data_IF_037800505179
#
_entry.id   IF_037800505179
#
_cell.length_a   1.000
_cell.length_b   1.000
_cell.length_c   1.000
_cell.angle_alpha   90.00
_cell.angle_beta   90.00
_cell.angle_gamma   90.00
#
_symmetry.space_group_name_H-M   'P 1'
#
loop_
_entity.id
_entity.type
_entity.pdbx_description
1 polymer ?
#
# COMPACT_ATOMS: atom_id res chain seq x y z
N UNK A 1 -3.79 89.62 6.36
CA UNK A 1 -3.77 88.99 5.86
C UNK A 1 -3.19 87.63 6.33
N UNK A 2 -4.04 86.52 6.57
CA UNK A 2 -4.14 85.83 8.04
C UNK A 2 -3.90 84.58 6.73
N UNK A 3 -3.60 83.40 6.86
CA UNK A 3 -3.28 82.50 5.98
C UNK A 3 -3.87 81.44 6.50
N UNK A 4 -4.99 80.43 6.30
CA UNK A 4 -5.79 79.71 6.62
C UNK A 4 -4.89 78.19 6.88
N UNK A 5 -5.09 77.31 8.40
CA UNK A 5 -4.71 76.23 8.96
C UNK A 5 -4.53 74.79 8.10
N UNK A 6 -4.20 73.91 7.90
CA UNK A 6 -4.71 73.02 6.95
C UNK A 6 -5.25 72.23 8.08
N UNK A 7 -6.39 71.49 7.63
CA UNK A 7 -7.25 70.62 8.63
C UNK A 7 -7.16 69.64 8.85
N UNK A 8 -7.30 68.93 10.42
CA UNK A 8 -7.27 67.91 11.10
C UNK A 8 -7.87 67.10 9.90
N UNK A 9 -7.52 65.70 9.68
CA UNK A 9 -8.67 64.95 9.00
C UNK A 9 -8.55 63.81 9.91
N UNK A 10 -9.70 63.38 10.50
CA UNK A 10 -9.69 62.25 11.99
C UNK A 10 -9.24 60.82 11.12
N UNK A 11 -8.42 60.46 12.04
CA UNK A 11 -8.36 59.04 11.78
C UNK A 11 -8.94 57.97 12.22
N UNK A 12 -9.87 57.88 11.17
CA UNK A 12 -11.11 56.93 11.22
C UNK A 12 -10.93 55.38 11.37
N UNK A 13 -10.23 55.10 12.72
CA UNK A 13 -9.68 53.50 13.21
C UNK A 13 -11.82 52.67 13.19
N UNK A 14 -11.79 52.53 12.18
CA UNK A 14 -12.51 51.56 11.88
C UNK A 14 -12.06 50.56 10.78
N UNK A 15 -11.31 49.54 11.28
CA UNK A 15 -10.79 48.18 11.15
C UNK A 15 -11.40 47.20 11.34
N UNK A 16 -12.97 47.13 10.56
CA UNK A 16 -13.65 46.27 11.13
C UNK A 16 -13.02 44.57 10.84
N UNK A 17 -13.50 43.74 11.70
CA UNK A 17 -13.35 42.45 12.26
C UNK A 17 -13.33 41.65 11.17
N UNK A 18 -13.80 42.03 9.84
CA UNK A 18 -14.41 41.33 8.40
C UNK A 18 -12.78 41.08 7.62
N UNK A 19 -11.93 41.63 7.77
CA UNK A 19 -11.05 41.54 6.72
C UNK A 19 -9.72 40.65 6.97
N UNK A 20 -10.00 40.18 8.01
CA UNK A 20 -9.17 38.63 9.16
C UNK A 20 -9.49 37.11 8.33
N UNK A 21 -10.97 37.32 7.70
CA UNK A 21 -11.20 35.93 7.25
C UNK A 21 -10.72 36.00 5.35
N UNK A 22 -9.40 36.18 5.55
CA UNK A 22 -9.00 35.13 4.85
C UNK A 22 -9.72 33.52 4.02
N UNK A 23 -10.39 33.70 3.44
CA UNK A 23 -11.16 32.49 2.90
C UNK A 23 -9.82 31.87 2.43
N UNK A 24 -9.41 30.45 3.30
CA UNK A 24 -8.70 29.66 2.04
C UNK A 24 -9.39 29.09 1.44
N UNK A 25 -9.37 29.54 -0.03
CA UNK A 25 -10.24 28.87 -1.20
C UNK A 25 -9.02 27.65 -1.45
N UNK A 26 -8.88 26.52 -1.13
CA UNK A 26 -8.14 25.52 -1.99
C UNK A 26 -8.83 25.33 -2.90
N UNK A 27 -7.94 26.06 -4.09
CA UNK A 27 -7.93 25.65 -5.58
C UNK A 27 -7.90 24.36 -5.74
N UNK A 28 -8.40 23.31 -5.82
CA UNK A 28 -8.55 22.43 -5.96
C UNK A 28 -7.83 22.57 -7.42
N UNK A 29 -6.77 21.64 -7.62
CA UNK A 29 -6.56 21.72 -9.59
C UNK A 29 -7.50 21.35 -10.23
N UNK A 30 -7.48 21.78 -11.19
CA UNK A 30 -9.16 21.40 -11.97
C UNK A 30 -8.55 20.06 -12.30
N UNK A 31 -9.44 19.05 -12.31
CA UNK A 31 -9.32 17.55 -13.10
C UNK A 31 -9.19 17.71 -13.81
N UNK A 32 -8.21 16.92 -14.78
CA UNK A 32 -7.85 17.03 -16.24
C UNK A 32 -8.31 16.31 -16.59
N UNK A 33 -9.51 15.50 -16.33
CA UNK A 33 -10.65 14.78 -17.26
C UNK A 33 -11.76 15.67 -17.93
N UNK A 34 -11.82 17.05 -16.94
CA UNK A 34 -12.83 17.97 -17.55
C UNK A 34 -12.26 18.48 -19.03
N UNK A 35 -10.99 18.68 -19.56
CA UNK A 35 -10.59 18.86 -20.50
C UNK A 35 -10.33 18.00 -21.34
N UNK A 36 -11.17 16.69 -21.53
CA UNK A 36 -10.75 15.89 -22.49
C UNK A 36 -11.92 16.11 -22.96
N UNK A 37 -13.71 16.61 -22.71
CA UNK A 37 -14.57 17.05 -23.35
C UNK A 37 -14.40 18.52 -24.02
N UNK A 38 -13.85 19.54 -23.86
CA UNK A 38 -13.81 20.44 -24.46
C UNK A 38 -12.53 20.48 -25.60
N UNK A 39 -13.53 20.44 -27.26
CA UNK A 39 -12.41 21.08 -28.05
C UNK A 39 -11.64 22.57 -28.51
N UNK A 40 -11.26 22.55 -27.51
CA UNK A 40 -10.08 23.93 -27.18
C UNK A 40 -9.02 23.79 -28.53
N UNK A 41 -8.88 24.22 -29.08
CA UNK A 41 -8.30 24.29 -30.39
C UNK A 41 -6.46 24.68 -30.02
N UNK A 42 -6.30 25.23 -28.58
CA UNK A 42 -5.27 25.67 -28.08
C UNK A 42 -4.77 24.67 -27.07
N UNK A 43 -5.23 23.26 -27.18
CA UNK A 43 -4.43 22.55 -26.44
C UNK A 43 -3.80 21.45 -27.13
N UNK A 44 -2.62 21.57 -26.52
CA UNK A 44 -1.38 21.14 -27.34
C UNK A 44 -1.34 19.19 -27.29
N UNK A 45 -0.87 18.31 -28.27
CA UNK A 45 -1.33 17.10 -28.38
C UNK A 45 -0.84 16.46 -27.36
N UNK A 46 0.27 16.66 -26.35
CA UNK A 46 1.04 16.42 -25.51
C UNK A 46 -0.03 16.63 -24.01
N UNK A 47 -0.97 17.45 -23.45
CA UNK A 47 -2.00 17.84 -22.92
C UNK A 47 -3.17 17.05 -22.55
N UNK A 48 -3.36 16.12 -24.21
CA UNK A 48 -4.51 15.31 -24.60
C UNK A 48 -3.88 14.07 -24.26
N UNK A 49 -2.48 13.28 -24.95
CA UNK A 49 -1.90 12.15 -24.05
C UNK A 49 -2.21 11.91 -21.67
N UNK A 50 -1.74 12.97 -21.60
CA UNK A 50 -1.50 12.93 -20.74
C UNK A 50 -3.09 12.94 -19.59
N UNK A 51 -4.05 13.51 -20.20
CA UNK A 51 -5.12 13.53 -20.27
C UNK A 51 -5.65 11.78 -20.20
N UNK A 52 -5.79 11.74 -21.32
CA UNK A 52 -6.18 9.99 -21.72
C UNK A 52 -5.52 9.18 -20.89
N UNK A 53 -4.05 9.60 -20.63
CA UNK A 53 -3.40 8.44 -19.48
C UNK A 53 -4.27 8.61 -18.37
N UNK A 54 -4.26 9.65 -17.68
CA UNK A 54 -5.11 9.90 -16.16
C UNK A 54 -6.44 9.68 -16.33
N UNK A 55 -7.55 9.41 -17.39
CA UNK A 55 -8.67 8.58 -17.62
C UNK A 55 -8.80 7.36 -17.39
N UNK A 56 -7.47 6.38 -18.32
CA UNK A 56 -7.20 4.84 -18.46
C UNK A 56 -6.57 4.77 -17.09
N UNK A 57 -5.61 5.38 -16.42
CA UNK A 57 -5.12 5.01 -15.05
C UNK A 57 -6.50 5.17 -14.27
N UNK A 58 -7.51 6.16 -14.23
CA UNK A 58 -8.65 6.07 -13.21
C UNK A 58 -9.46 4.42 -13.74
N UNK A 59 -9.88 4.17 -14.83
CA UNK A 59 -10.93 3.14 -15.26
C UNK A 59 -9.69 1.99 -14.97
N UNK A 60 -8.48 1.62 -14.60
CA UNK A 60 -7.66 0.56 -14.39
C UNK A 60 -7.48 0.51 -12.65
N UNK A 61 -7.72 1.42 -12.18
CA UNK A 61 -7.89 1.22 -10.65
C UNK A 61 -9.18 0.95 -10.34
N UNK A 62 -10.31 1.64 -10.88
CA UNK A 62 -11.53 0.94 -10.22
C UNK A 62 -11.80 -0.31 -10.93
N UNK A 63 -11.75 -1.04 -12.02
CA UNK A 63 -11.40 -2.11 -12.72
C UNK A 63 -11.01 -3.37 -11.59
N UNK A 64 -9.37 -2.61 -10.51
CA UNK A 64 -8.60 -3.48 -10.03
C UNK A 64 -9.61 -3.94 -8.53
N UNK A 65 -9.91 -3.28 -8.35
CA UNK A 65 -11.18 -3.81 -6.92
C UNK A 65 -11.96 -4.60 -6.82
N UNK A 66 -13.17 -5.14 -8.22
CA UNK A 66 -13.89 -6.37 -8.47
C UNK A 66 -11.98 -7.84 -8.65
N UNK A 67 -11.36 -6.95 -9.04
CA UNK A 67 -10.01 -8.17 -9.09
C UNK A 67 -9.63 -8.63 -8.28
N UNK A 68 -9.20 -7.88 -7.22
CA UNK A 68 -8.63 -7.76 -5.98
C UNK A 68 -9.57 -8.42 -4.85
N UNK A 69 -10.76 -7.89 -4.79
CA UNK A 69 -11.84 -8.60 -4.40
C UNK A 69 -12.29 -10.01 -4.85
N UNK A 70 -11.82 -10.51 -5.91
CA UNK A 70 -12.42 -12.02 -6.63
C UNK A 70 -11.15 -12.66 -5.99
N UNK A 71 -9.47 -11.87 -5.83
CA UNK A 71 -8.80 -13.11 -5.52
C UNK A 71 -8.82 -12.85 -3.81
N UNK A 72 -8.79 -11.93 -3.41
CA UNK A 72 -9.50 -11.98 -1.89
C UNK A 72 -10.05 -13.24 -1.36
N UNK A 73 -11.40 -13.64 -1.85
CA UNK A 73 -12.48 -14.40 -1.37
C UNK A 73 -11.84 -15.46 -2.21
N UNK A 74 -11.01 -15.64 -3.13
CA UNK A 74 -10.17 -16.94 -3.57
C UNK A 74 -9.48 -17.78 -2.38
N UNK A 75 -8.80 -16.74 -2.27
CA UNK A 75 -7.53 -17.05 -0.92
C UNK A 75 -7.94 -17.19 0.50
N UNK A 76 -9.50 -16.40 0.85
CA UNK A 76 -10.64 -16.97 1.61
C UNK A 76 -10.87 -18.38 1.66
N UNK A 77 -11.22 -18.51 0.64
CA UNK A 77 -12.02 -20.12 0.79
C UNK A 77 -11.01 -21.15 0.69
N UNK A 78 -9.48 -20.77 -0.07
CA UNK A 78 -8.80 -21.97 0.00
C UNK A 78 -8.21 -21.55 1.41
N UNK A 79 -8.01 -21.17 1.82
CA UNK A 79 -7.61 -20.76 3.82
C UNK A 79 -8.68 -21.38 4.67
N UNK A 80 -9.50 -21.21 4.27
CA UNK A 80 -10.79 -21.76 5.31
C UNK A 80 -10.70 -23.65 5.14
N UNK A 81 -10.75 -23.76 3.92
CA UNK A 81 -10.65 -25.45 3.85
C UNK A 81 -9.77 -26.15 4.47
N UNK A 82 -8.21 -25.23 4.54
CA UNK A 82 -7.00 -25.98 5.11
C UNK A 82 -7.04 -25.92 6.41
N UNK A 83 -7.52 -25.04 6.95
CA UNK A 83 -7.98 -24.49 8.35
C UNK A 83 -8.59 -25.28 9.56
N UNK A 84 -9.80 -25.68 8.25
CA UNK A 84 -11.14 -26.46 8.73
C UNK A 84 -10.22 -28.05 8.41
N UNK A 85 -9.67 -28.31 7.71
CA UNK A 85 -9.00 -29.63 7.89
C UNK A 85 -7.55 -29.58 8.91
N UNK A 86 -7.40 -29.02 9.01
CA UNK A 86 -5.88 -28.87 10.03
C UNK A 86 -7.23 -29.38 11.56
N UNK A 87 -8.50 -28.98 11.65
CA UNK A 87 -9.11 -28.67 13.01
C UNK A 87 -9.69 -30.27 13.50
N UNK A 88 -9.72 -30.79 12.17
CA UNK A 88 -10.14 -32.47 12.11
C UNK A 88 -9.15 -33.05 11.68
N UNK A 89 -7.86 -33.34 11.59
CA UNK A 89 -6.90 -34.21 11.67
C UNK A 89 -6.01 -33.99 12.96
N UNK A 90 -6.03 -32.40 13.39
CA UNK A 90 -5.30 -32.32 14.60
C UNK A 90 -6.27 -32.75 15.69
N UNK A 91 -5.38 -33.52 16.91
CA UNK A 91 -6.06 -33.94 18.13
C UNK A 91 -5.29 -33.40 19.12
N UNK A 92 -5.57 -32.99 20.45
CA UNK A 92 -4.64 -32.45 21.94
C UNK A 92 -4.53 -34.15 22.80
N UNK A 93 -3.46 -33.87 23.10
CA UNK A 93 -3.42 -35.22 23.61
C UNK A 93 -2.11 -34.83 24.72
N UNK A 94 -1.89 -35.23 25.79
CA UNK A 94 -1.01 -34.90 26.47
C UNK A 94 0.56 -35.63 26.50
N UNK A 95 1.09 -34.62 26.46
CA UNK A 95 2.54 -34.96 26.77
C UNK A 95 3.87 -34.97 27.61
N UNK A 96 4.09 -36.36 28.14
CA UNK A 96 5.04 -36.11 29.53
C UNK A 96 6.44 -36.12 29.11
N UNK A 97 7.03 -34.75 29.40
CA UNK A 97 8.73 -34.19 29.48
C UNK A 97 9.56 -35.62 29.89
N UNK A 98 10.36 -36.05 28.86
CA UNK A 98 11.26 -37.29 29.43
C UNK A 98 12.94 -36.57 29.84
N UNK A 99 13.02 -35.83 28.98
CA UNK A 99 14.70 -35.69 29.35
C UNK A 99 14.54 -33.87 29.15
N UNK A 100 16.11 -33.48 29.93
CA UNK A 100 16.54 -31.99 30.07
C UNK A 100 17.19 -31.47 28.65
N UNK A 101 17.64 -32.52 27.97
CA UNK A 101 18.57 -32.42 26.51
C UNK A 101 17.32 -31.34 26.40
N UNK A 102 17.51 -30.13 25.85
CA UNK A 102 17.34 -29.18 25.41
C UNK A 102 18.25 -29.07 23.92
N UNK A 103 17.41 -29.47 22.53
CA UNK A 103 18.46 -29.11 21.95
C UNK A 103 17.98 -27.32 21.32
N UNK A 104 18.92 -26.87 22.05
CA UNK A 104 18.91 -25.53 21.91
C UNK A 104 18.22 -24.42 20.33
N UNK A 105 17.32 -24.20 20.15
CA UNK A 105 17.08 -23.59 19.63
C UNK A 105 16.21 -22.32 20.52
N UNK A 106 17.19 -21.44 20.63
CA UNK A 106 16.65 -20.48 21.83
C UNK A 106 15.42 -19.21 20.90
N UNK A 107 14.68 -19.31 20.94
CA UNK A 107 13.68 -18.34 21.42
C UNK A 107 13.38 -18.32 22.64
N UNK A 108 13.49 -16.77 23.18
CA UNK A 108 13.17 -16.66 24.82
C UNK A 108 12.73 -17.24 25.35
N UNK A 109 11.52 -17.66 25.10
CA UNK A 109 9.93 -18.22 25.80
C UNK A 109 9.74 -19.79 25.72
N UNK A 110 10.70 -20.32 24.08
CA UNK A 110 10.25 -21.79 23.99
C UNK A 110 11.19 -22.35 23.90
N UNK A 111 11.55 -23.94 24.43
CA UNK A 111 12.22 -24.71 24.05
C UNK A 111 11.89 -26.22 23.99
N UNK A 112 12.81 -26.72 22.92
CA UNK A 112 12.85 -27.92 22.26
C UNK A 112 12.71 -28.68 23.25
N UNK A 113 12.68 -30.19 23.37
CA UNK A 113 12.25 -30.94 24.69
C UNK A 113 12.10 -32.24 23.72
N UNK A 114 12.53 -33.34 24.57
CA UNK A 114 11.82 -34.70 24.63
C UNK A 114 11.18 -35.06 25.56
N UNK A 115 9.96 -35.43 24.83
CA UNK A 115 8.53 -35.66 24.82
C UNK A 115 7.90 -36.77 24.86
N UNK A 116 7.31 -37.78 25.53
CA UNK A 116 6.35 -38.87 25.27
C UNK A 116 4.97 -38.62 25.39
N UNK A 117 4.39 -39.38 24.71
CA UNK A 117 2.80 -38.88 24.71
C UNK A 117 1.88 -40.35 24.04
N UNK A 118 1.18 -40.86 23.93
CA UNK A 118 0.24 -42.04 23.87
C UNK A 118 -0.91 -41.23 22.62
N UNK A 119 -0.71 -41.91 21.34
CA UNK A 119 -2.00 -41.40 20.04
C UNK A 119 -2.11 -42.17 19.47
N UNK A 120 -3.82 -42.85 19.24
CA UNK A 120 -3.76 -43.68 18.84
C UNK A 120 -4.00 -45.29 19.02
N UNK A 121 -3.58 -45.12 20.55
CA UNK A 121 -2.91 -46.43 21.16
C UNK A 121 -1.41 -47.10 21.12
N UNK A 122 -0.85 -46.10 20.64
CA UNK A 122 0.55 -46.29 20.32
C UNK A 122 1.40 -45.21 21.17
N UNK A 123 2.32 -45.55 21.88
CA UNK A 123 3.83 -44.49 22.36
C UNK A 123 4.53 -43.89 21.56
N UNK A 124 4.01 -42.43 21.40
CA UNK A 124 5.21 -41.86 20.69
C UNK A 124 6.14 -41.16 21.55
N UNK A 125 7.30 -41.15 20.83
CA UNK A 125 8.38 -40.06 21.50
C UNK A 125 9.07 -39.05 20.55
N UNK A 126 9.09 -38.01 21.10
CA UNK A 126 9.59 -36.99 19.81
C UNK A 126 10.16 -35.45 20.30
N UNK A 127 10.50 -34.86 19.77
CA UNK A 127 11.01 -33.16 20.09
C UNK A 127 9.46 -32.37 20.12
N UNK A 128 9.46 -32.35 21.11
CA UNK A 128 8.22 -30.98 21.58
C UNK A 128 8.33 -29.45 21.39
N UNK A 129 8.04 -28.83 21.56
CA UNK A 129 8.18 -27.66 21.77
C UNK A 129 7.05 -26.82 23.07
N UNK A 130 7.59 -26.79 24.47
CA UNK A 130 7.31 -26.27 25.54
C UNK A 130 8.03 -24.85 26.39
N UNK A 131 7.28 -24.08 26.97
CA UNK A 131 8.19 -23.03 27.60
C UNK A 131 9.70 -23.47 28.88
N UNK A 132 10.08 -22.69 28.44
CA UNK A 132 11.67 -22.60 29.47
C UNK A 132 11.52 -22.74 30.59
N UNK A 133 10.40 -23.01 31.14
CA UNK A 133 10.20 -22.98 33.01
C UNK A 133 9.70 -24.77 32.98
N UNK A 134 9.41 -25.39 31.93
CA UNK A 134 9.15 -26.88 31.70
C UNK A 134 10.03 -27.92 32.07
N UNK A 135 9.87 -28.59 33.63
CA UNK A 135 10.70 -29.56 33.69
C UNK A 135 10.49 -30.92 33.20
N UNK A 136 11.75 -32.01 32.99
CA UNK A 136 11.03 -33.70 33.67
C UNK A 136 10.01 -33.94 34.57
N UNK A 137 9.29 -34.61 33.39
CA UNK A 137 8.58 -35.43 34.19
C UNK A 137 6.93 -34.60 34.19
N UNK A 138 7.05 -33.17 33.40
CA UNK A 138 5.80 -32.26 33.74
C UNK A 138 5.24 -32.82 32.45
N UNK A 139 3.89 -32.37 32.81
CA UNK A 139 2.43 -32.63 31.64
C UNK A 139 1.91 -31.42 31.24
N UNK A 140 2.41 -31.61 29.91
CA UNK A 140 1.04 -30.64 29.30
C UNK A 140 0.54 -30.64 27.68
N UNK A 141 -0.06 -30.63 27.38
CA UNK A 141 -0.99 -30.64 26.41
C UNK A 141 0.00 -30.80 25.06
N UNK A 142 -0.39 -31.50 23.58
CA UNK A 142 0.36 -31.02 22.49
C UNK A 142 -0.65 -31.43 21.44
N UNK A 143 -0.36 -30.89 20.58
CA UNK A 143 -0.95 -31.20 19.14
C UNK A 143 -0.49 -32.36 18.41
N UNK A 144 -1.27 -33.56 18.05
CA UNK A 144 -0.87 -34.62 17.26
C UNK A 144 -1.82 -34.62 15.68
N UNK A 145 -1.35 -35.04 15.00
CA UNK A 145 -1.72 -35.59 13.57
C UNK A 145 -2.48 -37.09 13.83
N UNK A 146 -3.15 -37.35 12.79
CA UNK A 146 -4.02 -38.66 12.78
C UNK A 146 -2.74 -40.10 13.38
N UNK A 147 -1.84 -39.53 12.51
CA UNK A 147 -0.48 -40.68 12.96
C UNK A 147 0.02 -40.38 14.55
N UNK A 148 0.19 -39.54 15.44
CA UNK A 148 0.31 -39.51 16.46
C UNK A 148 1.84 -38.41 16.54
N UNK A 149 2.01 -38.09 15.26
CA UNK A 149 2.86 -36.87 15.32
C UNK A 149 2.49 -35.77 15.85
N UNK A 150 3.60 -35.23 16.47
CA UNK A 150 3.73 -33.80 17.30
C UNK A 150 3.44 -32.87 16.54
N UNK A 151 2.76 -31.63 16.05
CA UNK A 151 2.14 -30.71 15.12
C UNK A 151 2.00 -29.41 16.02
N UNK A 152 1.99 -28.30 15.04
CA UNK A 152 1.53 -27.08 15.73
C UNK A 152 0.40 -27.42 16.06
N UNK A 153 -0.31 -25.91 16.95
CA UNK A 153 -2.10 -25.88 16.95
C UNK A 153 -2.54 -25.18 15.73
N UNK A 154 -3.93 -25.92 15.36
CA UNK A 154 -4.57 -25.77 14.71
C UNK A 154 -4.88 -24.31 14.43
N UNK A 155 -4.87 -23.64 13.10
CA UNK A 155 -4.97 -22.20 13.19
C UNK A 155 -6.29 -21.59 12.95
N UNK A 156 -6.99 -20.75 13.48
CA UNK A 156 -8.29 -20.48 13.84
C UNK A 156 -8.94 -19.89 12.18
N UNK A 157 -9.94 -20.68 12.25
CA UNK A 157 -10.29 -20.53 10.63
C UNK A 157 -10.92 -19.19 10.86
N UNK A 158 -11.24 -17.96 11.68
CA UNK A 158 -10.95 -16.38 11.45
C UNK A 158 -9.85 -15.64 10.92
N UNK A 159 -8.68 -16.34 11.03
CA UNK A 159 -7.46 -16.00 10.55
C UNK A 159 -7.69 -15.66 8.41
N UNK A 160 -8.46 -16.93 8.36
CA UNK A 160 -8.57 -16.79 6.87
C UNK A 160 -9.20 -15.04 6.25
N UNK A 161 -10.12 -14.52 6.77
CA UNK A 161 -10.37 -13.29 6.89
C UNK A 161 -9.20 -12.16 6.71
N UNK A 162 -8.61 -12.47 7.72
CA UNK A 162 -7.37 -11.36 7.80
C UNK A 162 -6.23 -11.51 5.61
N UNK A 163 -6.29 -12.82 5.98
CA UNK A 163 -5.09 -13.81 4.98
C UNK A 163 -5.70 -12.80 3.73
N UNK A 164 -7.06 -13.10 3.52
CA UNK A 164 -7.79 -12.87 2.30
C UNK A 164 -7.99 -10.86 1.96
N UNK A 165 -7.83 -10.66 2.68
CA UNK A 165 -7.82 -8.99 2.82
C UNK A 165 -6.74 -8.54 2.59
N UNK A 166 -5.32 -9.26 3.71
CA UNK A 166 -4.23 -8.79 3.09
C UNK A 166 -4.08 -9.44 1.59
N UNK A 167 -4.03 -10.08 1.26
CA UNK A 167 -4.06 -10.63 -0.10
C UNK A 167 -4.65 -9.89 -1.38
N UNK A 168 -6.12 -9.31 -1.02
CA UNK A 168 -6.37 -8.17 -1.95
C UNK A 168 -6.04 -6.97 -1.60
N UNK A 169 -5.24 -6.40 -0.95
CA UNK A 169 -4.85 -5.13 -0.63
C UNK A 169 -3.27 -5.15 -1.24
N UNK A 170 -2.34 -6.38 -1.06
CA UNK A 170 -1.16 -6.51 -2.00
C UNK A 170 -1.32 -6.08 -3.36
N UNK A 171 -2.30 -6.93 -3.98
CA UNK A 171 -2.91 -7.17 -5.46
C UNK A 171 -3.40 -5.49 -5.75
N UNK A 172 -3.99 -4.96 -4.92
CA UNK A 172 -4.54 -3.56 -5.27
C UNK A 172 -3.37 -2.41 -4.86
N UNK A 173 -2.20 -3.02 -4.11
CA UNK A 173 -1.18 -1.93 -3.83
C UNK A 173 -0.21 -2.03 -5.53
N UNK A 174 -0.22 -3.06 -5.55
CA UNK A 174 0.25 -3.25 -7.27
C UNK A 174 -0.21 -3.08 -7.81
N UNK A 175 -1.21 -2.66 -8.88
CA UNK A 175 -1.86 -2.05 -9.73
C UNK A 175 -1.49 -1.12 -9.28
N UNK A 176 -1.87 -0.12 -8.24
CA UNK A 176 -1.47 1.47 -7.81
C UNK A 176 -0.04 1.73 -8.28
N UNK A 177 0.85 0.75 -7.92
CA UNK A 177 2.18 1.01 -7.79
C UNK A 177 2.12 1.15 -9.45
N UNK A 178 2.09 0.32 -10.42
CA UNK A 178 2.24 -0.18 -11.87
C UNK A 178 1.80 1.33 -12.12
N UNK A 179 0.06 1.87 -12.14
CA UNK A 179 -0.52 2.86 -12.54
C UNK A 179 0.38 3.92 -12.50
N UNK A 180 0.66 4.44 -11.24
CA UNK A 180 2.05 5.53 -10.88
C UNK A 180 3.09 5.26 -11.43
N UNK A 181 3.71 4.90 -11.69
CA UNK A 181 5.19 4.34 -12.33
C UNK A 181 4.73 4.69 -13.55
N UNK A 182 3.58 4.25 -14.45
CA UNK A 182 3.25 4.45 -16.16
C UNK A 182 3.00 5.86 -16.32
N UNK A 183 1.79 6.35 -15.50
CA UNK A 183 1.74 7.95 -15.60
C UNK A 183 3.09 8.82 -14.96
N UNK A 184 4.20 8.73 -14.36
CA UNK A 184 5.41 9.08 -14.00
C UNK A 184 6.41 9.14 -15.59
N UNK A 185 6.33 7.82 -16.01
CA UNK A 185 7.06 7.48 -17.19
C UNK A 185 6.27 8.67 -18.46
N UNK A 186 5.25 8.32 -18.71
CA UNK A 186 4.56 9.25 -19.82
C UNK A 186 4.50 10.75 -19.38
N UNK A 187 4.26 11.61 -18.39
CA UNK A 187 4.97 13.08 -17.77
C UNK A 187 6.30 12.83 -18.11
N UNK A 188 7.31 12.37 -18.10
CA UNK A 188 8.92 12.44 -18.10
C UNK A 188 8.91 12.74 -19.67
N UNK A 189 8.34 11.83 -20.28
CA UNK A 189 8.53 11.67 -21.70
C UNK A 189 7.89 12.79 -22.52
N UNK A 190 6.40 13.17 -22.03
CA UNK A 190 5.73 14.51 -22.63
C UNK A 190 6.71 15.37 -22.52
N UNK A 191 7.17 15.47 -21.20
CA UNK A 191 8.28 16.98 -20.51
C UNK A 191 9.63 16.83 -21.40
N UNK A 192 10.09 15.66 -21.90
CA UNK A 192 11.41 15.57 -22.81
C UNK A 192 10.68 16.05 -24.43
N UNK A 193 10.01 15.71 -24.37
CA UNK A 193 9.09 15.99 -25.83
C UNK A 193 9.09 17.76 -26.15
N UNK A 194 8.52 18.24 -24.74
CA UNK A 194 8.48 19.67 -24.69
C UNK A 194 9.85 19.71 -24.90
N UNK A 195 10.57 19.67 -24.20
CA UNK A 195 12.35 20.60 -24.07
C UNK A 195 12.92 20.43 -25.57
N UNK A 196 12.60 19.26 -25.95
CA UNK A 196 13.29 19.38 -27.54
C UNK A 196 12.62 20.48 -28.45
N UNK A 197 11.27 20.29 -28.50
CA UNK A 197 10.66 21.05 -29.25
C UNK A 197 10.86 22.55 -28.83
N UNK A 198 11.36 23.13 -27.82
CA UNK A 198 11.67 24.53 -27.86
C UNK A 198 13.21 24.43 -27.77
N UNK A 199 13.88 23.57 -27.89
CA UNK A 199 15.37 24.08 -28.25
C UNK A 199 15.40 24.14 -29.96
N UNK A 200 14.52 23.59 -30.45
CA UNK A 200 14.58 23.61 -32.13
C UNK A 200 14.01 24.62 -32.66
N UNK A 201 13.23 25.52 -31.54
CA UNK A 201 12.16 26.67 -31.72
C UNK A 201 13.17 27.99 -31.54
N UNK A 202 14.23 27.77 -30.78
CA UNK A 202 15.30 28.34 -30.43
C UNK A 202 16.62 28.63 -31.34
N UNK A 203 16.85 27.44 -31.80
CA UNK A 203 18.03 27.21 -32.91
C UNK A 203 17.61 28.05 -34.29
N UNK A 204 16.43 27.54 -34.80
CA UNK A 204 15.17 28.34 -35.62
C UNK A 204 15.49 29.87 -35.63
N UNK A 205 15.41 30.50 -34.62
CA UNK A 205 15.33 31.97 -34.39
C UNK A 205 16.34 32.72 -34.23
N UNK A 206 17.36 31.95 -33.78
CA UNK A 206 19.60 32.18 -33.43
C UNK A 206 19.91 32.20 -35.09
N UNK A 207 19.49 31.25 -36.17
CA UNK A 207 20.10 30.90 -37.38
C UNK A 207 19.53 31.86 -38.81
N UNK A 208 17.96 32.55 -38.19
CA UNK A 208 17.45 33.76 -38.87
C UNK A 208 18.14 34.90 -38.78
N UNK A 209 18.67 35.28 -37.36
CA UNK A 209 19.01 36.37 -37.20
C UNK A 209 20.40 36.78 -37.31
N UNK A 210 21.03 35.30 -37.67
CA UNK A 210 22.27 35.28 -38.05
C UNK A 210 22.94 35.68 -39.74
N UNK A 211 21.75 35.41 -40.49
CA UNK A 211 21.89 35.56 -41.47
C UNK A 211 21.45 36.89 -42.49
N UNK A 212 20.84 37.74 -41.44
CA UNK A 212 20.46 39.14 -41.74
C UNK A 212 21.52 40.00 -41.13
N UNK A 213 22.57 39.44 -40.31
CA UNK A 213 23.45 40.33 -39.95
C UNK A 213 25.02 40.33 -41.02
N UNK A 214 24.60 39.52 -42.35
CA UNK A 214 25.72 39.14 -43.41
C UNK A 214 25.56 39.66 -44.12
N UNK A 215 24.04 40.38 -44.64
CA UNK A 215 23.84 40.80 -46.01
C UNK A 215 23.95 42.55 -45.30
N UNK A 216 24.16 43.18 -44.68
CA UNK A 216 24.58 44.51 -44.54
C UNK A 216 25.56 44.79 -44.46
#
# INVERSE_FOLDING_TARGET
>A
MMAPRPHDRPISTHATADELQETFTVRLPPWPIFGLFHRNPLLRGTDRIEALAMAVAVIVLLLAVPVAAAVGTAVHDSRRDVYAEQHHTRHLVTATITDDTAAQNISQTTVTMAGRWSAAGEEHTGAVTAQSTTKPGDQFAIWVDDNGAATDEPTPTTRAGVDAVTAALFVWAGVTAAVAILLAGTRTVCDRIRAIRWQHALDTLVGRDGHKSSQA
#
